data_IF_740158578736
#
_entry.id   IF_740158578736
#
_cell.length_a   1.000
_cell.length_b   1.000
_cell.length_c   1.000
_cell.angle_alpha   90.00
_cell.angle_beta   90.00
_cell.angle_gamma   90.00
#
_symmetry.space_group_name_H-M   'P 1'
#
loop_
_entity.id
_entity.type
_entity.pdbx_description
1 polymer ?
#
# COMPACT_ATOMS: atom_id res chain seq x y z
N UNK A 1 15.60 24.98 -20.64
CA UNK A 1 16.00 23.36 -21.38
C UNK A 1 16.54 22.25 -20.18
N UNK A 2 17.13 22.78 -19.50
CA UNK A 2 17.71 21.64 -18.75
C UNK A 2 16.49 20.71 -17.90
N UNK A 3 15.59 21.59 -16.99
CA UNK A 3 14.33 21.45 -16.31
C UNK A 3 13.58 20.14 -17.25
N UNK A 4 12.82 20.62 -18.69
CA UNK A 4 12.64 19.65 -19.93
C UNK A 4 13.29 18.39 -19.84
N UNK A 5 14.49 18.44 -20.18
CA UNK A 5 15.38 17.03 -19.94
C UNK A 5 14.77 15.89 -19.09
N UNK A 6 15.02 16.54 -18.12
CA UNK A 6 15.44 16.06 -16.58
C UNK A 6 14.22 15.44 -16.26
N UNK A 7 13.09 16.06 -16.69
CA UNK A 7 11.25 15.19 -16.99
C UNK A 7 11.15 14.18 -17.43
N UNK A 8 11.96 14.56 -18.78
CA UNK A 8 11.96 13.68 -19.93
C UNK A 8 12.68 12.23 -19.56
N UNK A 9 13.93 12.59 -19.04
CA UNK A 9 14.94 11.60 -18.06
C UNK A 9 14.08 11.00 -17.01
N UNK A 10 13.26 11.56 -15.89
CA UNK A 10 12.57 10.81 -15.28
C UNK A 10 11.41 10.51 -15.45
N UNK A 11 10.47 10.86 -16.46
CA UNK A 11 9.44 10.04 -17.09
C UNK A 11 9.87 8.86 -17.47
N UNK A 12 11.05 8.65 -18.05
CA UNK A 12 11.28 7.87 -19.10
C UNK A 12 12.26 6.35 -18.14
N UNK A 13 12.61 6.70 -17.05
CA UNK A 13 13.40 5.97 -15.90
C UNK A 13 11.94 5.45 -15.36
N UNK A 14 10.68 6.53 -15.11
CA UNK A 14 9.56 5.53 -14.10
C UNK A 14 9.15 4.43 -14.97
N UNK A 15 8.53 5.11 -16.36
CA UNK A 15 8.17 4.03 -17.24
C UNK A 15 8.97 2.58 -17.65
N UNK A 16 9.97 2.72 -17.85
CA UNK A 16 11.10 1.48 -17.97
C UNK A 16 11.20 1.07 -16.72
N UNK A 17 10.77 1.17 -15.63
CA UNK A 17 11.41 0.62 -14.13
C UNK A 17 9.74 0.19 -13.89
N UNK A 18 8.99 0.43 -14.27
CA UNK A 18 7.54 0.32 -13.75
C UNK A 18 7.31 -1.01 -14.82
N UNK A 19 7.42 -1.07 -16.41
CA UNK A 19 7.64 -1.72 -17.15
C UNK A 19 8.15 -3.22 -16.95
N UNK A 20 9.24 -3.10 -16.45
CA UNK A 20 10.54 -4.02 -16.13
C UNK A 20 9.85 -5.07 -14.89
N UNK A 21 8.91 -4.60 -14.12
CA UNK A 21 7.99 -5.51 -13.10
C UNK A 21 6.99 -5.85 -13.60
N UNK A 22 6.44 -5.68 -14.74
CA UNK A 22 5.27 -6.01 -15.19
C UNK A 22 5.27 -8.09 -15.24
N UNK A 23 6.34 -8.63 -15.76
CA UNK A 23 6.02 -9.72 -15.77
C UNK A 23 6.75 -10.63 -14.47
N UNK A 24 6.47 -10.17 -13.66
CA UNK A 24 6.74 -10.55 -12.46
C UNK A 24 5.49 -9.94 -11.41
N UNK A 25 4.99 -8.61 -12.14
CA UNK A 25 3.64 -8.32 -11.76
C UNK A 25 2.14 -9.25 -12.05
N UNK A 26 2.47 -9.52 -13.15
CA UNK A 26 1.25 -10.96 -13.94
C UNK A 26 1.45 -12.45 -13.38
N UNK A 27 2.77 -12.88 -12.77
CA UNK A 27 3.04 -13.81 -11.91
C UNK A 27 2.36 -13.54 -10.49
N UNK A 28 2.41 -12.39 -9.59
CA UNK A 28 2.02 -12.33 -8.52
C UNK A 28 0.68 -12.04 -8.47
N UNK A 29 0.23 -11.12 -9.42
CA UNK A 29 -1.17 -11.30 -9.77
C UNK A 29 -2.34 -12.45 -10.25
N UNK A 30 -1.44 -13.90 -10.76
CA UNK A 30 -2.12 -15.07 -11.01
C UNK A 30 -2.13 -15.61 -9.40
N UNK A 31 -0.83 -15.06 -8.27
CA UNK A 31 -1.53 -15.50 -7.28
C UNK A 31 -2.26 -14.69 -6.54
N UNK A 32 -2.62 -13.34 -7.03
CA UNK A 32 -3.61 -12.77 -5.66
C UNK A 32 -4.76 -12.58 -6.37
N UNK A 33 -5.25 -13.37 -7.65
CA UNK A 33 -6.79 -13.76 -8.18
C UNK A 33 -6.96 -15.02 -7.20
N UNK A 34 -5.97 -15.62 -6.96
CA UNK A 34 -6.46 -17.11 -6.46
C UNK A 34 -6.45 -16.55 -4.85
N UNK A 35 -5.43 -15.30 -4.30
CA UNK A 35 -5.80 -15.38 -2.90
C UNK A 35 -7.17 -14.35 -2.29
N UNK A 36 -7.54 -13.55 -3.41
CA UNK A 36 -8.70 -12.92 -2.80
C UNK A 36 -9.87 -13.67 -2.94
N UNK A 37 -9.81 -14.98 -3.51
CA UNK A 37 -11.27 -15.83 -3.41
C UNK A 37 -11.46 -16.87 -2.39
N UNK A 38 -10.28 -16.82 -1.32
CA UNK A 38 -9.80 -18.05 -0.18
C UNK A 38 -10.28 -17.01 1.24
N UNK A 39 -11.73 -17.45 1.61
CA UNK A 39 -11.63 -16.73 2.76
C UNK A 39 -11.11 -16.93 3.85
N UNK A 40 -9.92 -17.58 4.18
CA UNK A 40 -9.06 -17.41 4.79
C UNK A 40 -8.41 -15.93 4.98
N UNK A 41 -8.32 -15.24 3.59
CA UNK A 41 -7.91 -14.46 3.97
C UNK A 41 -9.02 -12.71 4.52
N UNK A 42 -10.21 -13.51 3.91
CA UNK A 42 -11.26 -12.20 4.81
C UNK A 42 -10.95 -12.34 6.01
N UNK A 43 -10.88 -13.89 6.97
CA UNK A 43 -10.44 -13.73 8.18
C UNK A 43 -9.49 -12.78 8.63
N UNK A 44 -8.06 -13.12 8.29
CA UNK A 44 -6.66 -12.69 7.91
C UNK A 44 -7.34 -10.82 7.93
N UNK A 45 -7.59 -10.66 7.05
CA UNK A 45 -8.23 -8.94 6.88
C UNK A 45 -8.88 -8.39 7.78
N UNK A 46 -9.76 -9.35 8.48
CA UNK A 46 -10.91 -8.90 9.31
C UNK A 46 -9.87 -9.13 10.85
N UNK A 47 -9.02 -9.97 11.18
CA UNK A 47 -8.39 -9.31 12.26
C UNK A 47 -7.07 -8.36 12.20
N UNK A 48 -6.52 -8.34 10.70
CA UNK A 48 -5.60 -6.84 10.61
C UNK A 48 -6.57 -5.37 10.67
N UNK A 49 -7.60 -5.73 10.03
CA UNK A 49 -8.42 -4.18 10.75
C UNK A 49 -8.49 -3.92 11.91
N UNK A 50 -9.19 -4.88 12.72
CA UNK A 50 -9.39 -5.09 14.42
C UNK A 50 -7.92 -4.09 14.73
N UNK A 51 -7.06 -5.01 14.68
CA UNK A 51 -5.61 -4.50 15.18
C UNK A 51 -5.70 -3.20 14.69
N UNK A 52 -5.65 -2.85 13.34
CA UNK A 52 -5.65 -1.49 13.02
C UNK A 52 -6.03 -0.28 13.82
N UNK A 53 -7.68 -0.52 13.92
CA UNK A 53 -8.58 0.17 14.99
C UNK A 53 -8.27 0.12 16.45
N UNK A 54 -7.37 -0.99 16.51
CA UNK A 54 -7.27 -0.79 17.88
C UNK A 54 -5.70 -0.06 17.99
N UNK A 55 -4.92 0.04 17.39
CA UNK A 55 -4.07 0.99 17.18
C UNK A 55 -3.86 2.57 16.82
N UNK A 56 -5.07 2.53 16.35
CA UNK A 56 -5.51 3.83 15.85
C UNK A 56 -6.33 4.63 16.90
N UNK A 57 -7.21 4.11 17.77
CA UNK A 57 -8.09 3.67 19.33
C UNK A 57 -7.11 4.06 20.39
N UNK A 58 -5.96 3.49 20.45
CA UNK A 58 -4.86 3.41 21.43
C UNK A 58 -3.79 5.34 21.23
N UNK A 59 -3.96 5.52 19.76
CA UNK A 59 -3.11 6.31 19.42
C UNK A 59 -4.00 8.24 19.70
N UNK A 60 -5.22 7.39 19.29
CA UNK A 60 -6.30 8.68 19.82
C UNK A 60 -6.83 8.72 21.45
N UNK A 61 -6.65 7.26 21.88
CA UNK A 61 -6.72 7.52 23.28
C UNK A 61 -5.39 8.40 24.24
N UNK A 62 -4.12 7.99 23.37
CA UNK A 62 -3.19 8.99 23.88
C UNK A 62 -3.37 10.50 23.89
N UNK A 63 -3.62 10.88 22.50
CA UNK A 63 -3.39 12.53 22.12
C UNK A 63 -5.19 13.02 22.56
N UNK A 64 -5.84 12.10 22.76
CA UNK A 64 -7.23 12.21 23.33
C UNK A 64 -7.74 12.93 24.87
N UNK A 65 -6.24 12.28 25.38
CA UNK A 65 -6.04 12.64 26.63
C UNK A 65 -5.24 14.04 27.51
N UNK A 66 -5.20 15.09 26.46
CA UNK A 66 -4.75 15.96 27.18
C UNK A 66 -6.09 17.28 27.47
N UNK A 67 -6.82 17.40 28.56
CA UNK A 67 -7.26 18.37 28.88
C UNK A 67 -6.83 19.72 29.35
N UNK A 68 -7.39 20.41 28.18
CA UNK A 68 -7.39 22.15 28.21
C UNK A 68 -7.92 22.57 29.65
N UNK A 69 -7.10 22.65 30.96
CA UNK A 69 -7.05 23.36 32.28
C UNK A 69 -8.41 23.60 32.60
#
# INVERSE_FOLDING_TARGET
MAKLSFLAGFGAGYVLGARAGRERYEQIRRGWEQAKDDPRLQSLAGMAQARADDAVSALKARMGGEPPR
#
